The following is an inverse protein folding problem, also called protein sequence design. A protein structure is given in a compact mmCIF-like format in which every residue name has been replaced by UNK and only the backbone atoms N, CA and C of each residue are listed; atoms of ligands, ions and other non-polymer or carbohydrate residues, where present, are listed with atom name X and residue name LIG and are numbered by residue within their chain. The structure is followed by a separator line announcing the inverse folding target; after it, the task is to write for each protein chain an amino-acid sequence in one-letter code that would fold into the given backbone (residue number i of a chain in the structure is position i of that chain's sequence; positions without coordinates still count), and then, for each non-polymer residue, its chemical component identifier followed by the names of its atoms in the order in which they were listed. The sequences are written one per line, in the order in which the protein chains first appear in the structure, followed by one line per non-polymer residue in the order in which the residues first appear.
data_IF_311987774848
#
_entry.id   IF_311987774848
#
_cell.length_a   1.000
_cell.length_b   1.000
_cell.length_c   1.000
_cell.angle_alpha   90.00
_cell.angle_beta   90.00
_cell.angle_gamma   90.00
#
_symmetry.space_group_name_H-M   'P 1'
#
loop_
_entity.id
_entity.type
_entity.pdbx_description
1 polymer ?
#
# COMPACT_ATOMS: atom_id res chain seq x y z
N UNK A 1 21.67 -34.68 4.31
CA UNK A 1 21.39 -34.19 2.72
C UNK A 1 20.25 -35.39 1.74
N UNK A 2 20.62 -36.31 1.78
CA UNK A 2 19.45 -37.48 0.62
C UNK A 2 18.68 -37.65 2.46
N UNK A 3 18.62 -38.03 3.43
CA UNK A 3 17.56 -38.64 4.28
C UNK A 3 16.74 -36.97 4.79
N UNK A 4 17.16 -35.89 5.06
CA UNK A 4 16.50 -34.19 4.80
C UNK A 4 15.60 -34.43 3.35
N UNK A 5 16.23 -34.53 2.47
CA UNK A 5 15.42 -34.58 1.19
C UNK A 5 14.83 -35.41 0.69
N UNK A 6 14.41 -36.75 1.43
CA UNK A 6 13.55 -37.58 1.64
C UNK A 6 12.68 -37.44 2.42
N UNK A 7 12.77 -36.88 3.61
CA UNK A 7 11.79 -36.34 4.85
C UNK A 7 11.19 -35.23 4.52
N UNK A 8 11.65 -34.36 3.90
CA UNK A 8 11.20 -33.16 2.96
C UNK A 8 9.70 -33.75 2.13
N UNK A 9 9.98 -34.62 1.52
CA UNK A 9 9.17 -35.32 0.51
C UNK A 9 8.06 -35.75 0.86
N UNK A 10 8.38 -36.72 2.14
CA UNK A 10 7.89 -37.62 2.81
C UNK A 10 6.74 -36.39 3.77
N UNK A 11 6.98 -36.02 4.29
CA UNK A 11 6.28 -34.82 4.86
C UNK A 11 5.70 -34.11 3.78
N UNK A 12 6.23 -33.22 3.13
CA UNK A 12 5.10 -33.03 1.80
C UNK A 12 3.81 -33.83 1.30
N UNK A 13 4.52 -34.79 1.00
CA UNK A 13 3.43 -35.95 0.63
C UNK A 13 2.53 -36.16 1.58
N UNK A 14 2.84 -36.20 2.71
CA UNK A 14 1.72 -36.89 4.02
C UNK A 14 -0.19 -36.33 3.69
N UNK A 15 -0.49 -35.60 2.73
CA UNK A 15 -1.76 -35.05 2.49
C UNK A 15 -1.96 -33.75 3.21
N UNK A 16 -1.24 -33.20 4.33
CA UNK A 16 -1.50 -31.97 4.73
C UNK A 16 -0.08 -31.11 4.57
N UNK A 17 1.05 -31.81 4.20
CA UNK A 17 2.43 -30.94 3.57
C UNK A 17 1.99 -29.78 2.81
N UNK A 18 2.07 -29.80 1.93
CA UNK A 18 1.00 -29.28 1.15
C UNK A 18 0.28 -27.70 1.37
N UNK A 19 -0.58 -27.83 2.77
CA UNK A 19 -1.03 -26.53 3.15
C UNK A 19 -0.54 -26.61 4.10
N UNK A 20 0.43 -27.01 5.05
CA UNK A 20 1.14 -26.41 5.94
C UNK A 20 2.34 -25.55 5.20
N UNK A 21 2.54 -25.84 4.09
CA UNK A 21 4.19 -25.25 3.06
C UNK A 21 2.94 -24.09 2.75
N UNK A 22 1.52 -23.82 2.53
CA UNK A 22 0.97 -22.36 1.88
C UNK A 22 1.03 -21.71 3.09
N UNK A 23 0.59 -22.39 4.12
CA UNK A 23 0.05 -21.52 5.05
C UNK A 23 1.80 -20.75 5.43
N UNK A 24 2.97 -21.60 5.64
CA UNK A 24 4.19 -21.02 6.06
C UNK A 24 4.39 -20.27 5.20
N UNK A 25 4.19 -20.17 3.50
CA UNK A 25 4.98 -19.28 2.52
C UNK A 25 4.25 -18.05 2.22
N UNK A 26 2.54 -18.24 3.00
CA UNK A 26 1.91 -17.01 3.34
C UNK A 26 2.26 -16.10 4.02
N UNK A 27 2.72 -16.55 5.43
CA UNK A 27 2.47 -16.08 6.52
C UNK A 27 3.86 -15.51 6.67
N UNK A 28 5.08 -16.21 5.98
CA UNK A 28 6.11 -15.36 5.87
C UNK A 28 6.39 -14.18 4.96
N UNK A 29 5.79 -14.40 3.62
CA UNK A 29 5.52 -13.19 2.49
C UNK A 29 4.55 -12.10 2.99
N UNK A 30 3.83 -12.48 3.58
CA UNK A 30 3.10 -11.44 4.60
C UNK A 30 3.56 -10.86 5.60
N UNK A 31 4.22 -11.37 6.41
CA UNK A 31 5.14 -10.48 7.51
C UNK A 31 6.17 -9.56 6.78
N UNK A 32 7.19 -10.54 6.02
CA UNK A 32 7.86 -9.66 5.68
C UNK A 32 6.88 -8.40 4.56
N UNK A 33 5.91 -8.02 4.13
CA UNK A 33 4.96 -6.91 3.50
C UNK A 33 4.69 -5.84 4.54
N UNK A 34 4.25 -6.79 5.55
CA UNK A 34 3.74 -5.64 6.50
C UNK A 34 5.27 -5.02 7.53
N UNK A 35 6.03 -5.82 7.57
CA UNK A 35 7.47 -5.61 8.12
C UNK A 35 8.32 -4.75 7.32
N UNK A 36 7.86 -4.78 5.78
CA UNK A 36 8.40 -3.24 4.81
C UNK A 36 7.46 -2.33 4.99
N UNK A 37 5.95 -2.39 5.24
CA UNK A 37 5.12 -1.08 5.27
C UNK A 37 5.58 -0.50 6.92
N UNK A 38 6.05 -1.15 7.57
CA UNK A 38 6.77 -0.28 9.23
C UNK A 38 7.70 0.23 8.79
N UNK A 39 8.34 -0.09 8.42
CA UNK A 39 10.06 0.39 7.39
C UNK A 39 9.43 2.05 6.98
N UNK A 40 10.01 2.86 7.79
CA UNK A 40 10.20 3.98 7.11
C UNK A 40 11.01 4.17 5.55
N UNK A 41 9.73 4.83 4.69
CA UNK A 41 10.28 4.88 3.11
C UNK A 41 12.13 5.60 2.93
N UNK A 42 12.43 6.42 4.02
CA UNK A 42 13.89 6.94 4.18
C UNK A 42 14.53 6.15 4.56
N UNK A 43 14.35 4.43 5.14
CA UNK A 43 15.32 3.70 4.88
C UNK A 43 15.10 2.41 4.21
N UNK A 44 14.08 2.40 3.19
CA UNK A 44 13.69 0.98 2.73
C UNK A 44 15.49 1.08 1.89
N UNK A 45 15.30 -0.10 1.49
CA UNK A 45 16.50 -0.96 0.95
C UNK A 45 17.94 0.08 1.45
N UNK A 46 18.21 0.10 2.55
CA UNK A 46 18.98 0.75 3.41
C UNK A 46 19.10 2.32 2.91
N UNK A 47 18.38 2.92 2.67
CA UNK A 47 18.50 4.31 1.91
C UNK A 47 18.48 4.87 0.64
N UNK A 48 19.16 3.98 -0.28
CA UNK A 48 19.78 3.88 -1.82
C UNK A 48 18.13 4.26 -2.28
N UNK A 49 16.71 3.66 -2.05
CA UNK A 49 15.71 4.34 -2.64
C UNK A 49 15.76 5.67 -2.58
N UNK A 50 15.57 6.54 -1.39
CA UNK A 50 15.47 7.82 -0.92
C UNK A 50 16.63 8.88 -1.67
N UNK A 51 17.70 8.33 -1.46
CA UNK A 51 19.10 9.08 -2.03
C UNK A 51 19.08 9.12 -3.12
N UNK A 52 18.56 8.31 -3.59
CA UNK A 52 17.97 8.40 -5.38
C UNK A 52 16.99 9.11 -5.83
N UNK A 53 15.88 8.92 -4.88
CA UNK A 53 14.77 9.83 -4.97
C UNK A 53 14.90 11.16 -4.58
N UNK A 54 15.89 11.90 -3.94
CA UNK A 54 15.96 12.90 -3.65
C UNK A 54 17.39 13.66 -4.20
N UNK A 55 18.31 13.17 -4.75
CA UNK A 55 18.53 13.11 -5.88
C UNK A 55 17.82 13.74 -7.00
N UNK A 56 16.78 13.17 -7.33
CA UNK A 56 16.52 13.65 -8.45
C UNK A 56 15.00 14.59 -8.36
N UNK A 57 14.61 14.88 -6.63
CA UNK A 57 13.82 16.12 -6.20
C UNK A 57 15.05 17.09 -6.73
N UNK A 58 15.94 17.13 -5.73
CA UNK A 58 16.67 18.38 -5.82
C UNK A 58 17.36 19.06 -7.48
N UNK A 59 17.63 17.95 -8.23
CA UNK A 59 17.56 18.13 -9.76
C UNK A 59 16.09 19.10 -10.44
N UNK A 60 15.24 18.73 -9.96
CA UNK A 60 13.50 18.47 -10.48
C UNK A 60 13.50 20.37 -9.56
N UNK A 61 13.88 20.33 -8.27
CA UNK A 61 13.48 21.84 -7.52
C UNK A 61 13.85 23.22 -8.07
N UNK A 62 15.29 22.66 -8.81
CA UNK A 62 15.99 23.71 -9.77
C UNK A 62 15.30 24.62 -10.59
N UNK A 63 14.70 23.05 -11.39
CA UNK A 63 13.79 23.35 -12.90
C UNK A 63 12.24 24.07 -12.08
N UNK A 64 12.02 23.76 -10.84
CA UNK A 64 10.29 23.89 -10.16
C UNK A 64 10.75 25.95 -9.76
N UNK A 65 11.77 25.87 -9.76
CA UNK A 65 12.50 27.48 -8.59
C UNK A 65 11.84 28.15 -10.06
N UNK A 66 12.69 28.11 -11.24
CA UNK A 66 12.20 28.70 -12.52
C UNK A 66 10.89 28.62 -12.74
N UNK A 67 10.15 27.84 -13.08
CA UNK A 67 8.64 27.78 -13.58
C UNK A 67 8.37 28.39 -12.40
N UNK A 68 8.38 28.31 -11.17
CA UNK A 68 7.85 29.58 -10.03
C UNK A 68 7.86 30.95 -10.85
N UNK A 69 8.77 31.29 -11.01
CA UNK A 69 8.83 32.67 -11.67
C UNK A 69 8.27 32.49 -12.60
N UNK A 70 8.62 32.20 -14.05
CA UNK A 70 7.52 32.25 -15.00
C UNK A 70 6.29 31.90 -14.84
N UNK A 71 5.72 31.65 -14.19
CA UNK A 71 4.30 31.21 -13.70
C UNK A 71 3.68 32.57 -13.10
N UNK A 72 4.52 32.92 -12.39
CA UNK A 72 4.58 33.92 -11.64
C UNK A 72 4.13 35.31 -12.50
N UNK A 73 5.27 35.59 -13.30
CA UNK A 73 4.99 36.70 -14.27
C UNK A 73 3.76 36.27 -15.18
N UNK A 74 3.30 34.88 -15.92
CA UNK A 74 2.18 34.75 -16.72
C UNK A 74 1.14 35.43 -15.75
N UNK A 75 1.00 34.88 -14.53
CA UNK A 75 -0.04 35.22 -13.19
C UNK A 75 -0.28 37.03 -13.51
N UNK A 76 0.90 37.72 -13.10
CA UNK A 76 1.31 39.30 -13.17
C UNK A 76 0.74 39.64 -14.28
N UNK A 77 1.33 39.42 -15.77
CA UNK A 77 0.86 39.59 -16.44
C UNK A 77 -0.98 39.84 -16.70
N UNK A 78 -1.26 38.55 -16.93
CA UNK A 78 -2.81 38.18 -16.52
C UNK A 78 -3.51 39.69 -16.22
N UNK A 79 -2.91 39.30 -14.35
CA UNK A 79 -4.03 40.26 -13.64
C UNK A 79 -4.08 41.51 -14.13
N UNK A 80 -2.32 42.06 -14.74
CA UNK A 80 -2.57 43.31 -14.85
C UNK A 80 -3.19 44.06 -16.26
N UNK A 81 -3.30 43.08 -17.23
CA UNK A 81 -4.17 43.07 -18.71
C UNK A 81 -5.14 43.43 -18.18
N UNK A 82 -6.30 42.89 -17.71
CA UNK A 82 -7.42 42.49 -17.15
C UNK A 82 -7.90 43.68 -17.36
N UNK A 83 -8.35 44.50 -18.15
CA UNK A 83 -8.84 46.27 -17.73
C UNK A 83 -9.93 46.48 -17.23
N UNK A 84 -10.73 45.34 -16.91
CA UNK A 84 -11.91 45.04 -15.75
C UNK A 84 -11.76 46.08 -14.90
N UNK A 85 -11.03 45.69 -14.23
CA UNK A 85 -10.14 45.80 -12.80
C UNK A 85 -9.10 46.45 -12.81
N UNK A 86 -8.68 47.49 -12.89
CA UNK A 86 -7.63 47.97 -12.34
C UNK A 86 -6.89 47.88 -11.48
N UNK A 87 -5.41 47.10 -11.43
CA UNK A 87 -4.85 46.78 -10.61
C UNK A 87 -4.61 48.03 -9.27
N UNK A 88 -5.76 47.14 -8.37
CA UNK A 88 -5.75 48.19 -7.09
C UNK A 88 -4.18 47.91 -6.35
N UNK A 89 -4.38 48.99 -5.40
CA UNK A 89 -2.78 49.00 -4.67
C UNK A 89 -3.02 47.26 -3.73
N UNK A 90 -4.06 46.89 -3.65
CA UNK A 90 -4.11 45.60 -2.58
C UNK A 90 -4.51 44.52 -2.59
N UNK A 91 -4.87 44.81 -4.53
CA UNK A 91 -4.98 43.31 -5.48
C UNK A 91 -3.32 43.34 -5.49
N UNK A 92 -2.14 43.96 -5.53
CA UNK A 92 -1.00 44.15 -6.03
C UNK A 92 -0.12 43.34 -4.00
N UNK A 93 -0.72 43.96 -3.27
CA UNK A 93 -0.06 43.37 -1.96
C UNK A 93 -0.17 42.20 -2.07
N UNK A 94 -1.72 41.60 -1.86
CA UNK A 94 -2.12 40.24 -2.20
C UNK A 94 -1.50 39.07 -2.80
N UNK A 95 -1.37 40.11 -4.18
CA UNK A 95 -0.40 39.06 -4.80
C UNK A 95 1.28 38.74 -4.18
N UNK A 96 1.79 39.67 -4.13
CA UNK A 96 3.23 39.56 -3.56
C UNK A 96 3.12 38.59 -2.45
N UNK A 97 2.12 39.02 -1.23
CA UNK A 97 1.91 37.66 -0.54
C UNK A 97 1.70 36.28 -0.60
N UNK A 98 0.67 36.27 -1.84
CA UNK A 98 1.21 34.76 -2.46
C UNK A 98 2.15 34.43 -2.78
N UNK A 99 2.86 35.19 -3.60
CA UNK A 99 3.72 34.87 -3.99
C UNK A 99 5.36 34.29 -2.74
N UNK A 100 5.72 34.99 -1.81
CA UNK A 100 6.35 34.95 -0.82
C UNK A 100 5.85 33.87 -0.17
N UNK A 101 4.71 33.48 0.15
CA UNK A 101 3.64 32.25 0.35
C UNK A 101 4.23 30.66 -0.25
N UNK A 102 4.30 30.67 -1.89
CA UNK A 102 4.53 29.88 -2.54
C UNK A 102 6.30 29.69 -2.17
N UNK A 103 7.03 30.77 -2.34
CA UNK A 103 8.49 30.42 -2.15
C UNK A 103 8.67 30.15 -0.79
N UNK A 104 8.00 30.61 0.05
CA UNK A 104 8.26 29.86 1.50
C UNK A 104 7.94 28.33 1.52
N UNK A 105 6.34 27.60 0.85
CA UNK A 105 6.76 26.45 0.69
C UNK A 105 7.16 25.76 0.11
N UNK A 106 7.95 26.33 -1.03
CA UNK A 106 8.99 25.50 -2.11
C UNK A 106 10.59 25.63 -1.31
N UNK A 107 10.57 25.78 -0.70
CA UNK A 107 12.34 26.33 0.19
C UNK A 107 11.85 25.08 1.04
N UNK A 108 10.77 25.34 1.62
CA UNK A 108 10.84 24.12 2.97
C UNK A 108 10.07 22.89 2.51
N UNK A 109 10.08 22.45 1.13
CA UNK A 109 8.69 21.39 0.40
C UNK A 109 9.51 20.10 0.61
N UNK A 110 10.82 19.94 0.96
CA UNK A 110 11.72 18.46 1.51
C UNK A 110 11.24 18.33 2.80
N UNK A 111 10.98 19.55 4.18
CA UNK A 111 10.60 19.38 5.53
C UNK A 111 8.90 18.93 5.29
N UNK A 112 8.07 19.52 4.69
CA UNK A 112 7.02 19.05 4.51
C UNK A 112 6.76 17.91 4.41
N UNK A 113 7.37 17.28 2.83
CA UNK A 113 7.18 16.11 2.31
C UNK A 113 7.72 14.88 3.30
N UNK A 114 8.77 15.29 4.42
CA UNK A 114 9.14 14.52 5.54
C UNK A 114 8.14 14.43 6.51
N UNK A 115 7.78 15.37 6.91
CA UNK A 115 6.87 15.92 7.85
C UNK A 115 5.38 15.01 7.54
N UNK A 116 4.73 14.91 6.29
CA UNK A 116 3.79 13.83 5.95
C UNK A 116 4.00 12.83 6.39
N UNK A 117 5.11 12.18 5.76
CA UNK A 117 5.58 10.77 5.89
C UNK A 117 5.64 10.38 7.29
N UNK A 118 6.07 11.12 8.78
CA UNK A 118 6.41 10.99 9.59
C UNK A 118 4.85 10.92 10.12
N UNK A 119 3.58 11.76 10.30
CA UNK A 119 2.29 11.94 10.31
C UNK A 119 1.64 10.37 10.01
N UNK A 120 1.93 9.63 8.86
CA UNK A 120 1.60 8.44 8.15
C UNK A 120 2.10 7.50 9.51
N UNK A 121 3.37 7.56 9.50
CA UNK A 121 4.10 6.13 10.35
C UNK A 121 3.77 6.58 11.73
N UNK A 122 3.04 7.85 12.19
CA UNK A 122 2.36 7.31 13.45
C UNK A 122 0.74 6.97 13.27
N UNK A 123 0.00 6.69 12.12
CA UNK A 123 -0.66 6.16 11.99
C UNK A 123 -0.85 4.95 11.97
N UNK A 124 0.45 4.21 11.25
CA UNK A 124 0.66 2.91 11.57
C UNK A 124 0.98 2.25 13.12
N UNK A 125 1.54 3.15 14.03
CA UNK A 125 1.58 2.61 14.93
C UNK A 125 0.37 2.52 15.98
N UNK A 126 -0.75 3.54 15.26
CA UNK A 126 -2.15 3.23 16.05
C UNK A 126 -2.96 2.00 15.31
N UNK A 127 -2.56 1.44 14.20
CA UNK A 127 -2.94 0.52 13.69
C UNK A 127 -2.28 -1.04 14.38
N UNK A 128 -1.28 -0.82 14.52
CA UNK A 128 -0.44 -1.59 14.57
C UNK A 128 -0.45 -2.68 15.65
N UNK A 129 -0.85 -3.53 15.99
CA UNK A 129 -1.03 -4.41 17.40
C UNK A 129 0.78 -4.61 18.36
N UNK A 130 1.24 -4.20 19.47
CA UNK A 130 2.45 -4.75 19.90
C UNK A 130 2.61 -5.90 18.99
N UNK A 131 1.85 -7.38 18.58
CA UNK A 131 2.56 -8.43 18.87
C UNK A 131 1.99 -8.91 17.05
N UNK A 132 2.97 -8.77 15.60
CA UNK A 132 3.18 -8.97 14.52
C UNK A 132 2.57 -10.39 14.61
N UNK A 133 2.80 -11.27 15.77
CA UNK A 133 2.02 -12.70 15.73
C UNK A 133 0.53 -12.71 15.37
N UNK A 134 -0.29 -11.72 15.83
CA UNK A 134 -1.78 -11.79 14.85
C UNK A 134 -1.86 -11.69 13.50
N UNK A 135 -0.60 -11.46 12.79
CA UNK A 135 -1.02 -11.68 11.39
C UNK A 135 -0.92 -12.85 10.56
N UNK A 136 -0.88 -14.11 11.44
CA UNK A 136 -0.29 -14.93 11.14
C UNK A 136 -1.54 -15.95 11.01
N UNK A 137 -1.81 -16.48 9.69
CA UNK A 137 -3.12 -17.50 9.58
C UNK A 137 -2.53 -18.43 10.59
N UNK A 138 -3.94 -18.97 11.19
CA UNK A 138 -3.65 -20.53 12.00
C UNK A 138 -4.27 -21.42 11.16
N UNK A 139 -3.87 -22.34 10.94
CA UNK A 139 -4.46 -23.65 10.41
C UNK A 139 -4.08 -24.76 11.82
N UNK A 140 -5.10 -25.82 11.37
CA UNK A 140 -4.78 -26.69 12.85
C UNK A 140 -3.68 -27.43 12.86
N UNK A 141 -3.04 -27.55 13.57
CA UNK A 141 -2.16 -28.63 13.88
C UNK A 141 -2.07 -29.90 13.62
N UNK A 142 -3.89 -30.63 13.44
CA UNK A 142 -4.29 -31.98 13.68
C UNK A 142 -4.66 -32.54 12.30
N UNK A 143 -3.75 -31.92 11.17
CA UNK A 143 -4.56 -31.95 9.64
C UNK A 143 -3.52 -33.27 8.97
N UNK A 144 -3.89 -34.53 9.70
CA UNK A 144 -3.80 -35.85 9.15
C UNK A 144 -4.69 -36.12 8.34
N UNK A 145 -4.21 -36.64 7.35
CA UNK A 145 -5.21 -36.96 6.70
C UNK A 145 -4.64 -38.69 6.19
N UNK A 146 -5.58 -39.63 6.37
CA UNK A 146 -5.40 -41.37 6.43
C UNK A 146 -6.27 -41.89 5.34
N UNK A 147 -5.68 -42.74 4.40
CA UNK A 147 -5.78 -43.52 3.39
C UNK A 147 -6.28 -43.27 2.01
N UNK A 148 -7.64 -43.28 1.47
CA UNK A 148 -8.03 -42.87 0.02
C UNK A 148 -7.97 -41.21 -0.32
N UNK A 149 -8.51 -40.69 1.01
CA UNK A 149 -7.94 -39.07 1.04
C UNK A 149 -6.68 -38.56 1.01
N UNK A 150 -5.54 -39.32 0.78
CA UNK A 150 -4.21 -38.52 0.70
C UNK A 150 -3.94 -38.60 -0.90
N UNK A 151 -4.98 -38.90 -1.84
CA UNK A 151 -4.99 -37.94 -3.44
C UNK A 151 -5.40 -36.93 -3.28
N UNK A 152 -6.78 -37.17 -2.91
CA UNK A 152 -7.45 -35.69 -2.71
C UNK A 152 -6.96 -34.61 -1.81
N UNK A 153 -6.05 -35.18 -0.83
CA UNK A 153 -5.71 -34.14 0.01
C UNK A 153 -4.41 -33.42 -0.73
N UNK A 154 -3.41 -34.10 -1.24
CA UNK A 154 -2.77 -33.78 -1.78
C UNK A 154 -2.59 -32.58 -3.31
N UNK A 155 -4.02 -32.87 -4.18
CA UNK A 155 -4.29 -32.38 -5.02
C UNK A 155 -5.22 -31.23 -4.72
N UNK A 156 -6.16 -30.98 -3.90
CA UNK A 156 -6.20 -29.89 -3.08
C UNK A 156 -5.40 -28.87 -2.45
N UNK A 157 -4.19 -29.70 -1.96
CA UNK A 157 -3.32 -29.43 -1.18
C UNK A 157 -2.20 -28.26 -2.53
N UNK A 158 -2.61 -28.71 -3.21
CA UNK A 158 -1.41 -27.93 -4.38
C UNK A 158 -2.33 -26.86 -4.86
N UNK A 159 -3.61 -27.19 -5.18
CA UNK A 159 -4.16 -25.85 -5.77
C UNK A 159 -4.05 -24.61 -4.32
N UNK A 160 -4.06 -25.23 -3.49
CA UNK A 160 -4.15 -24.31 -1.87
C UNK A 160 -2.63 -23.57 -2.09
N UNK A 161 -1.28 -24.34 -1.92
CA UNK A 161 -0.35 -23.80 -2.22
C UNK A 161 -0.18 -22.69 -3.73
N UNK A 162 -0.76 -23.35 -4.32
CA UNK A 162 -0.59 -22.01 -5.41
C UNK A 162 -1.64 -20.44 -4.97
N UNK A 163 -2.61 -20.82 -4.50
CA UNK A 163 -3.70 -19.89 -4.16
C UNK A 163 -3.24 -18.92 -3.21
N UNK A 164 -2.22 -19.53 -2.14
CA UNK A 164 -1.50 -19.15 -0.97
C UNK A 164 -0.15 -18.10 -2.32
N UNK A 165 0.84 -18.91 -2.60
CA UNK A 165 1.70 -17.69 -3.43
C UNK A 165 1.45 -16.88 -4.35
N UNK A 166 0.50 -17.11 -4.88
CA UNK A 166 0.12 -16.09 -6.16
C UNK A 166 -0.81 -14.60 -5.20
N UNK A 167 -1.51 -15.55 -4.12
CA UNK A 167 -2.30 -13.65 -2.88
C UNK A 167 -1.22 -13.35 -2.54
N UNK A 168 -0.33 -13.83 -2.03
CA UNK A 168 1.25 -13.39 -1.20
C UNK A 168 1.85 -12.49 -2.20
N UNK A 169 1.77 -13.31 -3.25
CA UNK A 169 2.99 -12.26 -4.50
C UNK A 169 2.05 -10.89 -4.99
N UNK A 170 0.92 -11.30 -5.45
CA UNK A 170 0.25 -10.41 -5.74
C UNK A 170 0.19 -8.69 -4.49
N UNK A 171 -0.16 -9.68 -3.30
CA UNK A 171 0.20 -8.47 -1.59
C UNK A 171 1.52 -7.89 -1.21
N UNK A 172 2.54 -8.52 -1.76
CA UNK A 172 3.83 -8.11 -1.62
C UNK A 172 4.11 -6.94 -2.69
N UNK A 173 3.93 -7.48 -4.03
CA UNK A 173 4.03 -6.36 -5.60
C UNK A 173 3.30 -5.50 -5.17
N UNK A 174 1.95 -4.99 -4.28
CA UNK A 174 0.85 -3.98 -4.29
C UNK A 174 1.40 -3.54 -3.46
N UNK A 175 2.26 -3.68 -2.31
CA UNK A 175 3.51 -3.03 -1.13
C UNK A 175 4.05 -2.39 -2.03
N UNK A 176 5.15 -2.97 -3.37
CA UNK A 176 6.01 -2.51 -3.76
C UNK A 176 5.89 -1.28 -4.50
N UNK A 177 4.47 -1.41 -5.26
CA UNK A 177 4.18 -0.48 -6.07
C UNK A 177 3.47 0.63 -5.52
N UNK A 178 3.57 1.06 -4.24
CA UNK A 178 2.76 1.94 -3.40
C UNK A 178 3.89 2.69 -3.10
N UNK A 179 5.28 1.98 -2.77
CA UNK A 179 6.57 2.93 -2.48
C UNK A 179 6.71 3.28 -3.10
N UNK A 180 7.21 2.53 -4.25
CA UNK A 180 7.49 3.68 -6.03
C UNK A 180 6.40 4.32 -6.31
N UNK A 181 5.29 4.21 -6.32
CA UNK A 181 4.47 5.15 -6.54
C UNK A 181 4.83 6.97 -5.28
N UNK A 182 5.15 6.47 -4.23
CA UNK A 182 5.08 7.65 -3.00
C UNK A 182 6.68 7.96 -3.56
N UNK A 183 7.17 7.44 -4.32
CA UNK A 183 8.93 8.02 -4.50
C UNK A 183 8.88 8.59 -5.78
N UNK A 184 7.96 8.50 -7.06
CA UNK A 184 7.24 9.09 -8.19
C UNK A 184 6.95 10.49 -7.58
N UNK A 185 5.88 10.24 -6.74
CA UNK A 185 5.12 11.95 -6.33
C UNK A 185 6.20 12.73 -5.45
N UNK A 186 6.93 12.25 -4.54
CA UNK A 186 7.68 12.82 -4.02
C UNK A 186 8.66 13.66 -5.07
N UNK A 187 9.40 13.09 -6.16
CA UNK A 187 9.98 13.56 -6.86
C UNK A 187 9.75 14.40 -7.52
N UNK A 188 8.65 14.64 -8.55
CA UNK A 188 7.74 15.35 -9.23
C UNK A 188 7.07 16.44 -8.33
N UNK A 189 7.07 16.55 -7.34
CA UNK A 189 6.91 17.02 -6.18
C UNK A 189 7.13 18.87 -6.70
N UNK A 190 8.38 19.42 -6.75
CA UNK A 190 8.84 21.01 -7.21
C UNK A 190 8.12 21.47 -8.23
N UNK A 191 7.59 20.61 -9.19
CA UNK A 191 7.18 20.76 -10.49
C UNK A 191 6.08 20.97 -10.60
N UNK A 192 5.42 20.22 -9.59
CA UNK A 192 3.37 20.51 -9.78
C UNK A 192 3.38 21.39 -8.67
N UNK A 193 4.14 21.60 -7.73
CA UNK A 193 4.10 22.87 -6.68
C UNK A 193 4.17 24.12 -7.45
N UNK A 194 5.11 24.11 -8.75
CA UNK A 194 5.77 25.63 -9.23
C UNK A 194 4.39 26.19 -9.84
N UNK A 195 3.40 25.37 -10.35
CA UNK A 195 2.19 25.64 -10.85
C UNK A 195 1.05 26.48 -9.54
N UNK A 196 1.49 26.47 -8.69
CA UNK A 196 0.68 27.42 -7.96
C UNK A 196 0.72 28.97 -7.95
N UNK A 197 1.79 28.86 -8.74
CA UNK A 197 2.13 30.79 -8.08
C UNK A 197 1.81 31.54 -9.88
N UNK A 198 1.26 30.39 -10.56
CA UNK A 198 0.45 30.38 -11.73
C UNK A 198 -1.14 31.19 -11.62
N UNK A 199 -1.69 31.43 -12.85
CA UNK A 199 -3.07 31.37 -12.63
C UNK A 199 -3.72 30.35 -12.15
N UNK A 200 -5.07 30.87 -12.14
CA UNK A 200 -5.98 29.53 -11.40
C UNK A 200 -6.09 27.98 -11.94
N UNK A 201 -6.37 28.25 -13.51
CA UNK A 201 -6.15 27.29 -14.32
C UNK A 201 -4.96 26.23 -14.08
N UNK A 202 -4.26 26.69 -13.97
CA UNK A 202 -2.52 26.07 -13.95
C UNK A 202 -2.33 25.31 -12.65
N UNK A 203 -2.42 26.46 -11.67
CA UNK A 203 -2.74 26.22 -10.33
C UNK A 203 -3.09 24.71 -9.99
N UNK A 204 -4.44 24.61 -10.36
CA UNK A 204 -5.38 23.49 -10.32
C UNK A 204 -4.58 22.16 -10.34
N UNK A 205 -3.59 22.45 -10.81
CA UNK A 205 -2.24 21.18 -10.87
C UNK A 205 -1.41 20.83 -10.00
N UNK A 206 -1.33 21.34 -8.74
CA UNK A 206 -0.77 21.66 -8.13
C UNK A 206 -1.87 20.87 -6.63
N UNK A 207 -2.35 21.89 -6.74
CA UNK A 207 -3.54 20.87 -6.07
C UNK A 207 -4.27 19.83 -6.14
N UNK A 208 -4.51 19.01 -7.29
CA UNK A 208 -4.60 18.12 -7.96
C UNK A 208 -3.04 16.93 -7.42
N UNK A 209 -2.10 17.30 -7.47
CA UNK A 209 -0.95 16.63 -6.95
C UNK A 209 -1.32 16.72 -5.59
N UNK A 210 -1.15 17.36 -4.49
CA UNK A 210 -1.41 17.30 -3.37
C UNK A 210 -2.49 16.32 -3.10
N UNK A 211 -3.44 16.28 -3.72
CA UNK A 211 -4.36 15.36 -3.27
C UNK A 211 -4.16 13.63 -3.28
N UNK A 212 -3.42 13.71 -4.70
CA UNK A 212 -2.76 12.52 -5.21
C UNK A 212 -1.42 12.07 -4.41
N UNK A 213 -0.66 12.87 -3.99
CA UNK A 213 0.32 12.70 -2.73
C UNK A 213 -0.11 12.22 -1.65
N UNK A 214 -1.24 12.83 -1.10
CA UNK A 214 -1.95 12.41 0.14
C UNK A 214 -2.60 10.92 -0.09
N UNK A 215 -3.46 10.81 -1.11
CA UNK A 215 -3.72 9.24 -1.62
C UNK A 215 -3.13 8.25 -1.90
N UNK A 216 -1.81 8.61 -1.88
CA UNK A 216 -0.77 7.60 -2.25
C UNK A 216 -0.34 7.20 -0.46
N UNK A 217 0.15 8.09 0.30
CA UNK A 217 0.53 8.62 1.67
C UNK A 217 -0.69 7.01 2.64
N UNK A 218 -1.72 7.43 2.32
CA UNK A 218 -2.92 6.74 2.91
C UNK A 218 -3.49 5.35 2.50
N UNK A 219 -2.55 5.13 1.34
CA UNK A 219 -3.34 4.08 0.83
C UNK A 219 -1.84 2.85 1.09
N UNK A 220 -0.78 3.53 1.71
CA UNK A 220 0.03 2.40 3.12
C UNK A 220 -0.95 2.06 4.13
N UNK A 221 -1.01 2.88 4.52
CA UNK A 221 -2.35 2.84 5.93
C UNK A 221 -3.44 1.95 5.37
N UNK A 222 -4.53 2.20 4.62
CA UNK A 222 -5.22 1.04 4.23
C UNK A 222 -4.85 0.04 3.88
N UNK A 223 -3.40 -0.78 2.98
CA UNK A 223 -3.31 -1.70 2.68
C UNK A 223 -2.57 -2.24 4.14
N UNK A 224 -2.15 -1.85 5.48
CA UNK A 224 -1.70 -2.42 6.06
C UNK A 224 -3.37 -2.45 7.14
N UNK A 225 -4.11 -1.75 7.34
CA UNK A 225 -5.34 -1.75 7.75
C UNK A 225 -6.42 -3.39 7.33
N UNK A 226 -6.13 -3.23 5.96
CA UNK A 226 -7.00 -4.64 5.04
C UNK A 226 -6.28 -5.77 5.48
N UNK A 227 -4.60 -5.79 5.83
CA UNK A 227 -4.28 -6.91 5.44
C UNK A 227 -4.45 -7.45 7.19
N UNK A 228 -4.50 -6.84 8.66
CA UNK A 228 -5.20 -6.93 9.84
C UNK A 228 -6.41 -7.22 10.04
N UNK A 229 -7.74 -6.45 9.22
CA UNK A 229 -8.26 -6.62 9.39
C UNK A 229 -8.98 -8.36 8.86
N UNK A 230 -8.55 -8.26 7.41
CA UNK A 230 -8.51 -9.77 6.66
C UNK A 230 -8.05 -10.93 7.51
N UNK A 231 -7.10 -10.86 8.45
CA UNK A 231 -6.42 -11.60 8.85
C UNK A 231 -7.56 -12.30 10.55
N UNK A 232 -7.74 -10.85 11.18
CA UNK A 232 -8.81 -11.06 12.11
C UNK A 232 -10.00 -12.30 11.66
N UNK A 233 -10.19 -11.79 10.46
CA UNK A 233 -11.92 -12.13 9.93
C UNK A 233 -10.98 -13.79 9.50
N UNK A 234 -9.87 -14.12 9.03
CA UNK A 234 -9.85 -15.66 8.60
C UNK A 234 -9.84 -16.33 10.08
N UNK A 235 -9.21 -15.90 11.07
CA UNK A 235 -9.15 -16.62 12.12
C UNK A 235 -9.86 -16.61 13.23
N UNK A 236 -11.25 -15.82 12.77
CA UNK A 236 -12.12 -15.92 13.89
C UNK A 236 -13.17 -17.00 13.09
N UNK A 237 -12.91 -17.41 11.98
CA UNK A 237 -13.69 -18.80 11.32
C UNK A 237 -15.18 -18.20 10.97
N UNK A 238 -15.78 -16.81 10.83
CA UNK A 238 -16.84 -16.16 10.56
C UNK A 238 -17.02 -15.91 9.18
N UNK A 239 -16.10 -16.62 8.11
CA UNK A 239 -16.53 -16.22 6.85
C UNK A 239 -17.58 -17.06 6.01
N UNK A 240 -17.77 -18.18 6.50
CA UNK A 240 -19.22 -18.76 6.23
C UNK A 240 -20.06 -19.15 7.43
N UNK A 241 -21.13 -19.11 7.54
CA UNK A 241 -22.63 -19.35 7.94
C UNK A 241 -22.74 -21.00 9.03
N UNK A 242 -22.89 -21.50 9.83
CA UNK A 242 -22.56 -22.55 10.36
C UNK A 242 -23.43 -23.37 9.33
N UNK A 243 -24.73 -23.43 9.23
CA UNK A 243 -25.62 -24.03 7.87
C UNK A 243 -25.01 -24.27 6.44
N UNK A 244 -23.20 -23.60 6.37
CA UNK A 244 -23.10 -24.60 5.21
C UNK A 244 -21.98 -25.40 5.52
N UNK A 245 -21.48 -25.43 6.78
CA UNK A 245 -20.64 -26.41 7.22
C UNK A 245 -21.31 -27.76 7.03
N UNK A 246 -22.21 -27.81 7.67
CA UNK A 246 -23.36 -29.24 7.36
C UNK A 246 -22.88 -30.01 6.19
N UNK A 247 -23.30 -28.79 5.21
CA UNK A 247 -23.15 -29.52 3.94
C UNK A 247 -21.98 -29.57 3.24
N UNK A 248 -21.32 -28.68 3.25
CA UNK A 248 -19.83 -28.74 2.75
C UNK A 248 -18.89 -29.39 3.36
N UNK A 249 -18.87 -29.66 4.50
CA UNK A 249 -18.64 -30.08 5.47
C UNK A 249 -18.40 -31.52 5.84
N UNK A 250 -19.64 -32.00 5.62
CA UNK A 250 -19.91 -33.67 5.07
C UNK A 250 -19.37 -34.13 3.34
N UNK A 251 -19.10 -33.05 2.62
CA UNK A 251 -18.97 -33.51 1.58
C UNK A 251 -17.21 -33.44 1.46
N UNK A 252 -16.15 -32.33 1.99
CA UNK A 252 -15.21 -32.15 2.05
C UNK A 252 -14.20 -32.67 3.32
N UNK A 253 -14.70 -33.03 4.54
CA UNK A 253 -14.72 -33.36 5.84
C UNK A 253 -14.06 -31.75 6.32
N UNK A 254 -13.94 -31.73 7.31
CA UNK A 254 -13.69 -30.81 8.84
C UNK A 254 -12.49 -30.16 7.66
N UNK A 255 -11.02 -30.65 7.70
CA UNK A 255 -10.04 -30.22 6.85
C UNK A 255 -10.06 -29.54 5.81
N UNK A 256 -10.96 -30.29 5.09
CA UNK A 256 -10.93 -29.38 3.15
C UNK A 256 -12.36 -27.92 3.50
N UNK A 257 -13.19 -28.12 4.43
CA UNK A 257 -14.05 -27.07 5.10
C UNK A 257 -12.65 -25.95 5.66
N UNK A 258 -12.02 -25.95 6.37
CA UNK A 258 -11.02 -25.03 6.97
C UNK A 258 -10.39 -24.59 5.73
N UNK A 259 -9.60 -25.60 4.83
CA UNK A 259 -8.79 -25.09 4.05
C UNK A 259 -9.49 -23.96 3.06
N UNK A 260 -10.75 -24.79 2.44
CA UNK A 260 -11.63 -23.57 1.81
C UNK A 260 -11.87 -22.27 2.29
N UNK A 261 -12.12 -21.72 3.56
CA UNK A 261 -11.95 -20.67 4.99
C UNK A 261 -10.80 -19.90 4.48
N UNK A 262 -10.00 -20.70 4.43
CA UNK A 262 -8.63 -19.82 4.73
C UNK A 262 -8.08 -19.56 2.79
N UNK A 263 -9.14 -20.16 1.92
CA UNK A 263 -8.44 -19.72 0.58
C UNK A 263 -9.41 -18.72 0.48
N UNK A 264 -10.87 -18.63 0.72
CA UNK A 264 -11.53 -17.25 0.30
C UNK A 264 -10.93 -15.98 1.36
N UNK A 265 -10.39 -16.63 2.77
CA UNK A 265 -9.96 -15.48 2.98
C UNK A 265 -8.50 -14.76 2.75
N UNK A 266 -7.63 -15.71 2.37
CA UNK A 266 -6.83 -15.20 1.28
C UNK A 266 -7.35 -14.14 -0.03
N UNK A 267 -8.47 -14.62 -0.53
CA UNK A 267 -8.31 -13.85 -1.72
C UNK A 267 -9.55 -12.64 -1.48
N UNK A 268 -10.16 -12.62 -0.37
CA UNK A 268 -10.76 -11.74 0.19
C UNK A 268 -9.38 -10.59 0.83
N UNK A 269 -8.37 -10.80 1.76
CA UNK A 269 -6.95 -9.50 1.73
C UNK A 269 -6.17 -9.72 0.47
N UNK A 270 -6.14 -10.43 -0.10
CA UNK A 270 -5.51 -9.87 -1.30
C UNK A 270 -6.29 -8.98 -2.31
N UNK A 271 -7.68 -9.23 -2.59
CA UNK A 271 -8.36 -8.30 -3.38
C UNK A 271 -8.37 -6.95 -2.93
N UNK A 272 -8.69 -7.16 -1.25
CA UNK A 272 -8.76 -5.42 -0.76
C UNK A 272 -7.65 -5.00 -0.65
N UNK A 273 -6.61 -5.29 -0.50
CA UNK A 273 -5.13 -4.72 -0.44
C UNK A 273 -4.94 -4.20 -1.93
N UNK A 274 -5.15 -4.91 -3.18
CA UNK A 274 -5.47 -4.66 -4.27
C UNK A 274 -6.06 -3.41 -4.45
N UNK A 275 -7.42 -3.64 -3.95
CA UNK A 275 -8.14 -2.39 -4.37
C UNK A 275 -8.19 -0.85 -3.68
N UNK A 276 -6.97 -1.03 -2.40
CA UNK A 276 -7.06 -0.36 -1.83
C UNK A 276 -6.64 1.41 -2.05
N UNK A 277 -6.13 0.97 -3.59
CA UNK A 277 -6.08 3.04 -4.00
C UNK A 277 -7.34 3.36 -4.30
N UNK A 278 -8.40 2.34 -5.10
CA UNK A 278 -9.85 3.07 -5.23
C UNK A 278 -10.24 3.19 -4.57
N UNK A 279 -9.73 2.57 -2.91
CA UNK A 279 -11.30 2.80 -1.66
C UNK A 279 -10.66 4.28 -1.46
N UNK A 280 -9.25 4.07 -1.52
CA UNK A 280 -8.66 5.69 -0.43
C UNK A 280 -9.26 6.96 -1.63
N UNK A 281 -9.13 6.75 -2.64
CA UNK A 281 -9.49 7.78 -3.51
C UNK A 281 -10.72 8.19 -3.80
N UNK A 282 -11.82 7.21 -3.45
CA UNK A 282 -13.22 7.09 -2.75
C UNK A 282 -13.48 8.36 -2.18
N UNK A 283 -12.80 8.59 -0.51
CA UNK A 283 -13.16 8.83 0.66
C UNK A 283 -12.49 9.80 0.57
N UNK A 284 -11.54 9.86 -0.24
CA UNK A 284 -10.90 11.50 -0.45
C UNK A 284 -11.52 12.64 -1.28
N UNK A 285 -12.83 11.69 -2.29
CA UNK A 285 -13.54 11.99 -3.20
C UNK A 285 -12.73 12.94 -4.41
N UNK A 286 -12.25 11.53 -4.17
CA UNK A 286 -11.38 11.96 -6.32
C UNK A 286 -12.28 10.57 -7.01
#
# INVERSE_FOLDING_TARGET
MINEILDFFKTVFSGSGFFSLGCNVWNSLIAYAFDMLQTSPQSLADGELWDEGYRIFLALQILGATLVSVFFMINFFKETTDIKHGMTMEASIQFFIKLALVDAVFLNLTNILVFLIEIEQAFFGIIVPEDAASLVIRVGDDWEMSGSGLIFGNLFGLVFLFICLGGAVITLWTVYRVFLKLFFYMAVAPLALSTYAGPHEIGHTGSSWVRTFLCALFEMTGIMLMMRLGTILINAGGLFPTASEDILGGMLGSQGWEGLQVILGILIITGSVSGTDAMVRRAFGF
#
